data_IF_095287873232
#
_entry.id   IF_095287873232
#
_cell.length_a   1.000
_cell.length_b   1.000
_cell.length_c   1.000
_cell.angle_alpha   90.00
_cell.angle_beta   90.00
_cell.angle_gamma   90.00
#
_symmetry.space_group_name_H-M   'P 1'
#
loop_
_entity.id
_entity.type
_entity.pdbx_description
1 polymer ?
#
# COMPACT_ATOMS: atom_id res chain seq x y z
N UNK A 1 8.68 -12.05 -16.27
CA UNK A 1 9.66 -12.04 -17.58
C UNK A 1 11.29 -11.39 -17.34
N UNK A 2 10.89 -10.21 -16.98
CA UNK A 2 12.80 -9.91 -16.36
C UNK A 2 13.21 -10.80 -15.35
N UNK A 3 12.16 -10.97 -14.59
CA UNK A 3 13.38 -11.36 -13.33
C UNK A 3 13.77 -13.13 -14.03
N UNK A 4 13.52 -13.80 -14.87
CA UNK A 4 13.51 -15.02 -15.61
C UNK A 4 14.87 -14.49 -16.80
N UNK A 5 14.73 -13.77 -17.65
CA UNK A 5 15.69 -13.34 -18.37
C UNK A 5 16.85 -12.92 -17.72
N UNK A 6 16.95 -11.68 -16.50
CA UNK A 6 17.93 -11.69 -15.64
C UNK A 6 18.74 -13.37 -14.63
N UNK A 7 17.78 -14.08 -14.77
CA UNK A 7 18.44 -15.03 -14.12
C UNK A 7 17.70 -15.72 -13.01
N UNK A 8 17.17 -14.77 -12.06
CA UNK A 8 16.63 -14.68 -10.79
C UNK A 8 14.91 -15.06 -10.96
N UNK A 9 14.70 -16.05 -11.20
CA UNK A 9 13.10 -17.16 -10.96
C UNK A 9 13.44 -18.05 -9.98
N UNK A 10 13.61 -17.99 -9.33
CA UNK A 10 14.32 -18.98 -8.15
C UNK A 10 13.39 -19.52 -7.46
N UNK A 11 13.22 -20.05 -6.25
CA UNK A 11 12.39 -20.71 -5.02
C UNK A 11 11.35 -19.85 -4.80
N UNK A 12 11.68 -18.58 -4.41
CA UNK A 12 10.58 -17.77 -3.99
C UNK A 12 9.45 -17.46 -5.34
N UNK A 13 9.93 -16.82 -6.37
CA UNK A 13 8.98 -16.38 -7.57
C UNK A 13 8.31 -18.25 -8.09
N UNK A 14 8.49 -19.29 -7.55
CA UNK A 14 8.11 -20.83 -7.94
C UNK A 14 6.93 -20.95 -7.13
N UNK A 15 7.46 -20.44 -5.36
CA UNK A 15 6.41 -20.49 -4.52
C UNK A 15 5.65 -19.72 -4.66
N UNK A 16 5.17 -18.10 -5.10
CA UNK A 16 4.54 -17.35 -5.34
C UNK A 16 3.73 -17.56 -6.35
N UNK A 17 3.88 -18.43 -7.73
CA UNK A 17 3.42 -18.99 -8.79
C UNK A 17 2.44 -19.91 -8.35
N UNK A 18 2.87 -20.88 -7.15
CA UNK A 18 2.43 -21.93 -6.58
C UNK A 18 1.18 -21.82 -6.10
N UNK A 19 1.59 -20.78 -5.25
CA UNK A 19 0.27 -20.23 -4.13
C UNK A 19 -0.51 -19.81 -4.96
N UNK A 20 -0.15 -18.70 -5.90
CA UNK A 20 -1.47 -18.22 -7.21
C UNK A 20 -1.92 -19.56 -7.86
N UNK A 21 -1.38 -20.35 -8.05
CA UNK A 21 -1.87 -21.70 -8.63
C UNK A 21 -2.84 -22.60 -7.97
N UNK A 22 -2.61 -23.06 -6.65
CA UNK A 22 -2.74 -23.00 -5.66
C UNK A 22 -4.83 -22.74 -5.29
N UNK A 23 -4.76 -21.20 -5.20
CA UNK A 23 -6.16 -20.55 -5.16
C UNK A 23 -6.81 -20.47 -6.30
N UNK A 24 -6.26 -20.87 -7.60
CA UNK A 24 -7.15 -20.92 -8.95
C UNK A 24 -7.44 -22.19 -9.05
N UNK A 25 -6.98 -22.87 -8.67
CA UNK A 25 -7.17 -24.74 -8.54
C UNK A 25 -8.24 -24.98 -7.28
N UNK A 26 -8.29 -24.03 -6.38
CA UNK A 26 -9.58 -23.97 -5.20
C UNK A 26 -10.64 -23.06 -5.67
N UNK A 27 -10.90 -22.20 -7.39
CA UNK A 27 -12.16 -21.72 -8.07
C UNK A 27 -11.96 -20.52 -7.07
N UNK A 28 -10.82 -19.93 -6.77
CA UNK A 28 -10.78 -18.78 -6.50
C UNK A 28 -9.65 -18.30 -7.01
N UNK A 29 -9.56 -17.79 -8.22
CA UNK A 29 -8.43 -16.84 -9.01
C UNK A 29 -8.50 -15.35 -8.00
N UNK A 30 -6.79 -15.84 -7.53
CA UNK A 30 -6.24 -14.69 -6.48
C UNK A 30 -4.67 -14.58 -7.04
N UNK A 31 -4.92 -13.59 -8.08
CA UNK A 31 -3.41 -13.21 -8.76
C UNK A 31 -2.40 -12.74 -7.85
N UNK A 32 -1.18 -13.19 -7.60
CA UNK A 32 -0.04 -12.73 -7.20
C UNK A 32 0.17 -11.03 -7.02
N UNK A 33 -0.19 -10.19 -6.37
CA UNK A 33 -0.33 -8.75 -6.03
C UNK A 33 1.09 -8.12 -6.91
N UNK A 34 1.42 -7.10 -6.85
CA UNK A 34 2.60 -6.14 -7.00
C UNK A 34 4.01 -6.29 -5.89
N UNK A 35 2.96 -6.23 -4.50
CA UNK A 35 4.01 -6.18 -3.57
C UNK A 35 4.44 -7.62 -3.14
N UNK A 36 3.73 -8.85 -3.50
CA UNK A 36 4.41 -10.34 -3.60
C UNK A 36 5.12 -10.30 -4.68
N UNK A 37 5.16 -10.13 -5.97
CA UNK A 37 5.57 -10.18 -7.10
C UNK A 37 7.24 -9.44 -6.75
N UNK A 38 7.48 -8.20 -6.02
CA UNK A 38 8.33 -7.77 -5.35
C UNK A 38 9.31 -8.28 -4.39
N UNK A 39 8.39 -9.09 -3.63
CA UNK A 39 8.81 -9.57 -2.30
C UNK A 39 9.69 -10.82 -2.71
N UNK A 40 9.29 -11.90 -4.00
CA UNK A 40 9.45 -12.92 -4.27
C UNK A 40 11.08 -12.64 -4.91
N UNK A 41 11.06 -11.87 -5.83
CA UNK A 41 12.39 -11.21 -6.62
C UNK A 41 13.50 -10.63 -5.54
N UNK A 42 13.14 -10.18 -4.77
CA UNK A 42 13.99 -10.10 -3.11
C UNK A 42 14.27 -10.96 -2.59
N UNK A 43 13.91 -12.22 -2.59
CA UNK A 43 14.04 -12.44 -1.77
C UNK A 43 14.98 -13.74 -2.74
N UNK A 44 14.65 -13.92 -4.09
CA UNK A 44 15.35 -15.15 -4.81
C UNK A 44 17.28 -14.00 -5.50
N UNK A 45 16.86 -12.52 -4.84
CA UNK A 45 18.15 -11.67 -5.32
C UNK A 45 18.90 -11.56 -3.42
N UNK A 46 18.20 -12.66 -2.70
CA UNK A 46 19.02 -12.95 -1.33
C UNK A 46 19.24 -11.84 -0.31
N UNK A 47 18.43 -10.91 -0.64
CA UNK A 47 18.21 -9.64 -0.06
C UNK A 47 17.62 -9.88 1.40
N UNK A 48 18.18 -9.16 2.35
CA UNK A 48 17.79 -9.63 3.68
C UNK A 48 16.45 -8.85 3.27
N UNK A 49 15.27 -9.64 4.09
CA UNK A 49 14.04 -9.83 4.36
C UNK A 49 13.60 -7.99 5.05
N UNK A 50 14.41 -7.75 5.89
CA UNK A 50 14.07 -5.90 6.85
C UNK A 50 14.38 -5.38 5.46
N UNK A 51 15.12 -4.78 4.64
CA UNK A 51 15.27 -3.89 3.66
C UNK A 51 14.01 -4.16 2.99
N UNK A 52 13.26 -5.19 2.82
CA UNK A 52 12.07 -4.78 1.52
C UNK A 52 11.27 -4.23 1.52
N UNK A 53 10.52 -3.16 2.73
CA UNK A 53 9.97 -2.44 2.61
C UNK A 53 10.73 -1.69 2.38
N UNK A 54 12.09 -1.23 2.68
CA UNK A 54 12.92 -0.04 2.20
C UNK A 54 13.09 0.29 0.77
N UNK A 55 13.03 -0.83 0.36
CA UNK A 55 13.12 -0.78 -1.28
C UNK A 55 11.48 -0.23 -2.31
N UNK A 56 10.72 -0.56 -1.60
CA UNK A 56 9.43 -0.10 -2.33
C UNK A 56 9.16 1.07 -1.50
N UNK A 57 9.58 1.87 -0.19
CA UNK A 57 9.62 3.45 -0.20
C UNK A 57 10.70 3.92 -1.35
N UNK A 58 11.88 3.34 -0.95
CA UNK A 58 12.65 4.21 -1.94
C UNK A 58 11.69 4.25 -3.86
N UNK A 59 11.54 3.59 -3.59
CA UNK A 59 10.35 3.49 -5.63
C UNK A 59 9.21 4.57 -5.17
N UNK A 60 8.55 4.50 -4.16
CA UNK A 60 7.34 5.16 -3.96
C UNK A 60 7.87 7.04 -3.78
N UNK A 61 9.04 7.23 -3.28
CA UNK A 61 8.95 8.38 -2.58
C UNK A 61 9.38 9.73 -3.70
N UNK A 62 9.71 9.18 -5.56
CA UNK A 62 9.62 10.11 -6.88
C UNK A 62 8.17 10.56 -6.99
N UNK A 63 7.17 9.47 -6.24
CA UNK A 63 5.74 10.05 -7.24
C UNK A 63 4.90 10.93 -5.94
N UNK A 64 5.57 10.38 -4.82
CA UNK A 64 4.81 11.13 -3.52
C UNK A 64 5.36 12.49 -3.52
N UNK A 65 7.06 13.09 -3.94
CA UNK A 65 7.57 14.32 -4.33
C UNK A 65 6.65 15.18 -5.77
N UNK A 66 6.51 14.39 -6.61
CA UNK A 66 5.63 15.01 -7.65
C UNK A 66 4.04 15.20 -7.20
N UNK A 67 3.51 14.47 -6.38
CA UNK A 67 2.16 14.82 -6.04
C UNK A 67 1.98 16.06 -5.22
N UNK A 68 2.97 15.77 -4.27
CA UNK A 68 3.56 17.40 -3.24
C UNK A 68 3.28 18.69 -4.34
N UNK A 69 4.40 18.48 -5.20
CA UNK A 69 4.40 19.29 -6.37
C UNK A 69 3.45 20.11 -6.95
N UNK A 70 2.42 18.98 -7.40
CA UNK A 70 1.33 19.28 -8.31
C UNK A 70 0.11 19.82 -7.59
N UNK A 71 0.43 19.74 -6.13
CA UNK A 71 -0.80 20.24 -5.40
C UNK A 71 -0.36 21.18 -4.76
N UNK A 72 1.15 21.65 -4.91
CA UNK A 72 1.83 22.98 -4.45
C UNK A 72 1.29 24.05 -5.48
N UNK A 73 1.31 23.64 -6.70
CA UNK A 73 1.29 24.59 -7.85
C UNK A 73 -0.13 24.74 -8.71
N UNK A 74 -0.50 23.57 -8.45
CA UNK A 74 -1.67 23.53 -9.43
C UNK A 74 -3.10 23.64 -8.26
N UNK A 75 -3.38 23.45 -7.16
CA UNK A 75 -4.06 24.03 -6.55
C UNK A 75 -4.12 24.77 -5.09
N UNK A 76 -5.30 25.40 -4.58
CA UNK A 76 -5.38 26.61 -3.77
C UNK A 76 -4.94 25.88 -2.14
N UNK A 77 -4.23 26.69 -1.53
CA UNK A 77 -4.24 26.12 -0.44
C UNK A 77 -5.07 25.90 0.98
N UNK A 78 -5.02 24.66 1.86
CA UNK A 78 -6.19 24.48 2.61
C UNK A 78 -7.28 24.27 1.64
N UNK A 79 -6.92 23.65 0.60
CA UNK A 79 -8.69 23.01 -0.26
C UNK A 79 -8.96 21.58 0.66
N UNK A 80 -10.41 22.17 0.77
CA UNK A 80 -11.33 20.61 1.71
C UNK A 80 -11.37 19.68 0.41
N UNK A 81 -10.29 18.41 1.42
CA UNK A 81 -10.32 17.02 0.55
C UNK A 81 -11.91 16.53 0.66
N UNK A 82 -12.49 15.33 0.08
CA UNK A 82 -13.19 15.11 0.24
C UNK A 82 -14.58 15.03 1.75
N UNK A 83 -14.84 15.66 2.17
CA UNK A 83 -15.26 16.04 3.30
C UNK A 83 -16.60 14.80 3.62
N UNK A 84 -17.26 14.09 2.21
CA UNK A 84 -18.15 13.92 2.63
C UNK A 84 -18.38 12.45 2.79
N UNK A 85 -17.72 11.54 2.27
CA UNK A 85 -17.64 10.05 2.56
C UNK A 85 -17.20 9.81 4.08
N UNK A 86 -17.57 10.00 5.11
CA UNK A 86 -17.44 9.78 6.38
C UNK A 86 -18.51 9.67 7.42
N UNK A 87 -18.50 8.42 7.79
CA UNK A 87 -19.68 7.94 8.87
C UNK A 87 -19.28 8.57 10.90
N UNK A 88 -19.96 9.46 11.39
CA UNK A 88 -19.67 9.30 12.86
C UNK A 88 -20.39 8.08 13.63
N UNK A 89 -19.85 7.71 14.25
CA UNK A 89 -20.22 6.68 15.11
C UNK A 89 -20.22 6.61 16.39
N UNK A 90 -19.45 8.70 16.70
CA UNK A 90 -19.49 8.78 18.34
C UNK A 90 -21.15 8.74 19.11
N UNK A 91 -20.73 9.40 20.04
CA UNK A 91 -22.35 10.02 20.94
C UNK A 91 -22.95 10.52 19.74
N UNK A 92 -24.31 11.13 20.49
CA UNK A 92 -24.99 12.29 19.18
C UNK A 92 -25.04 13.72 20.32
N UNK A 93 -25.27 14.47 19.73
CA UNK A 93 -24.95 15.46 20.24
C UNK A 93 -25.61 16.09 21.63
N UNK A 94 -25.07 16.42 22.66
CA UNK A 94 -25.36 16.27 23.93
C UNK A 94 -25.14 17.88 24.32
N UNK A 95 -26.18 18.63 25.57
CA UNK A 95 -25.97 19.42 26.24
C UNK A 95 -24.34 19.86 26.89
N UNK A 96 -23.81 20.28 26.78
CA UNK A 96 -22.97 20.81 28.24
C UNK A 96 -23.65 21.11 29.31
N UNK A 97 -23.63 21.04 30.82
CA UNK A 97 -24.07 21.59 31.69
C UNK A 97 -23.14 22.53 31.97
N UNK A 98 -23.59 23.29 31.91
CA UNK A 98 -22.37 24.71 32.13
C UNK A 98 -23.15 24.82 34.03
N UNK A 99 -22.18 24.72 34.92
CA UNK A 99 -21.74 25.07 35.97
C UNK A 99 -21.55 26.57 36.25
N UNK A 100 -22.64 27.34 36.11
CA UNK A 100 -22.13 28.59 36.92
C UNK A 100 -22.62 28.38 38.33
N UNK A 101 -21.06 28.21 38.43
CA UNK A 101 -20.61 28.49 40.25
C UNK A 101 -20.80 29.98 40.23
N UNK A 102 -21.99 29.74 41.13
CA UNK A 102 -22.37 30.64 42.11
C UNK A 102 -21.42 30.73 43.64
#
# INVERSE_FOLDING_TARGET
ELAREAGVDGMHMKAARAVEKSFADAQKALPINVDGAIGAILADLGMNPAAFNGIFMIARTPGLVAHVIEEQTREKPMRRIDPVNHGYDGPPARSLTTNEHE
#
